data_IF_890789604403
#
_entry.id   IF_890789604403
#
_cell.length_a   1.000
_cell.length_b   1.000
_cell.length_c   1.000
_cell.angle_alpha   90.00
_cell.angle_beta   90.00
_cell.angle_gamma   90.00
#
_symmetry.space_group_name_H-M   'P 1'
#
loop_
_entity.id
_entity.type
_entity.pdbx_description
1 polymer ?
#
# COMPACT_ATOMS: atom_id res chain seq x y z
N UNK A 1 7.82 -16.78 9.31
CA UNK A 1 7.05 -17.37 8.62
C UNK A 1 6.68 -17.27 7.48
N UNK A 2 6.38 -18.31 6.52
CA UNK A 2 5.77 -17.53 4.94
C UNK A 2 4.27 -17.69 4.45
N UNK A 3 3.57 -16.82 4.04
CA UNK A 3 2.11 -17.37 3.97
C UNK A 3 2.22 -17.15 2.48
N UNK A 4 0.83 -17.59 2.12
CA UNK A 4 0.24 -17.26 0.75
C UNK A 4 -1.34 -16.57 1.22
N UNK A 5 -1.35 -14.96 0.47
CA UNK A 5 -2.57 -14.01 0.91
C UNK A 5 -3.15 -13.84 -0.57
N UNK A 6 -4.73 -13.77 -0.50
CA UNK A 6 -5.13 -13.00 -1.29
C UNK A 6 -4.97 -11.48 -0.60
N UNK A 7 -5.23 -10.53 -1.69
CA UNK A 7 -5.31 -9.24 -1.20
C UNK A 7 -6.63 -9.39 -0.54
N UNK A 8 -7.71 -9.91 -0.63
CA UNK A 8 -9.40 -10.05 -0.44
C UNK A 8 -9.22 -10.50 0.75
N UNK A 9 -8.13 -10.82 1.44
CA UNK A 9 -7.99 -11.92 2.72
C UNK A 9 -7.54 -10.81 4.08
N UNK A 10 -6.78 -10.23 3.42
CA UNK A 10 -6.07 -9.18 3.87
C UNK A 10 -6.63 -8.95 5.14
N UNK A 11 -7.96 -7.56 5.00
CA UNK A 11 -8.56 -7.63 6.25
C UNK A 11 -8.92 -8.67 7.42
N UNK A 12 -9.15 -9.72 7.52
CA UNK A 12 -9.44 -10.63 8.31
C UNK A 12 -8.20 -11.40 8.31
N UNK A 13 -6.91 -11.45 7.94
CA UNK A 13 -5.72 -11.91 8.35
C UNK A 13 -4.93 -10.72 9.31
N UNK A 14 -5.21 -9.37 8.96
CA UNK A 14 -4.74 -8.15 9.24
C UNK A 14 -5.40 -7.52 10.92
N UNK A 15 -6.67 -7.73 10.72
CA UNK A 15 -7.60 -6.95 12.03
C UNK A 15 -8.11 -7.98 12.42
N UNK A 16 -8.77 -8.88 12.28
CA UNK A 16 -9.15 -10.27 12.99
C UNK A 16 -8.17 -10.95 13.68
N UNK A 17 -7.47 -11.70 13.25
CA UNK A 17 -6.68 -12.73 13.48
C UNK A 17 -5.09 -12.26 13.63
N UNK A 18 -4.93 -11.31 13.26
CA UNK A 18 -3.20 -10.63 13.72
C UNK A 18 -2.11 -11.34 13.67
N UNK A 19 -2.35 -11.84 12.50
CA UNK A 19 -1.31 -12.98 12.05
C UNK A 19 0.00 -13.07 11.68
N UNK A 20 0.31 -11.85 11.04
CA UNK A 20 1.39 -11.72 10.20
C UNK A 20 2.11 -10.55 11.76
N UNK A 21 3.41 -10.97 11.47
CA UNK A 21 4.27 -10.21 12.52
C UNK A 21 5.80 -9.82 11.62
N UNK A 22 6.07 -8.87 12.19
CA UNK A 22 7.68 -8.58 11.38
C UNK A 22 8.93 -9.51 10.97
N UNK A 23 9.00 -9.46 10.06
CA UNK A 23 10.05 -10.59 9.33
C UNK A 23 9.26 -11.70 8.99
N UNK A 24 8.06 -11.83 8.58
CA UNK A 24 7.27 -12.78 8.14
C UNK A 24 7.17 -12.72 6.84
N UNK A 25 7.66 -13.75 5.38
CA UNK A 25 7.63 -13.60 4.15
C UNK A 25 5.71 -13.72 3.88
N UNK A 26 5.55 -13.08 2.89
CA UNK A 26 4.25 -12.77 2.51
C UNK A 26 4.01 -13.18 0.38
N UNK A 27 3.93 -14.25 0.29
CA UNK A 27 3.40 -14.33 -1.24
C UNK A 27 2.15 -13.75 -1.37
N UNK A 28 2.33 -12.62 -2.05
CA UNK A 28 0.71 -11.82 -2.08
C UNK A 28 -0.03 -11.98 -3.51
N UNK A 29 -0.89 -12.19 -3.56
CA UNK A 29 -2.24 -12.42 -5.19
C UNK A 29 -3.14 -11.81 -5.12
N UNK A 30 -3.44 -10.93 -6.32
CA UNK A 30 -4.66 -10.08 -6.48
C UNK A 30 -4.01 -8.56 -7.02
N UNK A 31 -5.58 -7.26 -6.58
CA UNK A 31 -5.32 -6.47 -6.94
C UNK A 31 -4.14 -5.58 -6.14
N UNK A 32 -3.56 -5.21 -6.90
CA UNK A 32 -2.51 -3.72 -5.87
C UNK A 32 -2.86 -2.44 -6.96
N UNK A 33 -2.67 -1.18 -6.23
CA UNK A 33 -2.71 0.07 -7.35
C UNK A 33 -1.07 0.69 -7.10
N UNK A 34 -0.91 0.94 -8.36
CA UNK A 34 0.57 1.46 -7.89
C UNK A 34 0.35 2.83 -7.72
N UNK A 35 1.14 3.66 -6.88
CA UNK A 35 1.61 4.91 -6.54
C UNK A 35 2.66 5.60 -5.90
N UNK A 36 2.86 6.34 -6.63
CA UNK A 36 4.48 6.93 -5.76
C UNK A 36 4.20 8.73 -5.48
N UNK A 37 5.60 9.03 -5.62
CA UNK A 37 5.32 10.65 -5.23
C UNK A 37 4.02 12.01 -5.54
N UNK A 38 4.02 11.72 -7.07
CA UNK A 38 3.13 12.51 -7.40
C UNK A 38 1.58 12.24 -7.48
N UNK A 39 1.17 11.21 -7.64
CA UNK A 39 0.40 10.16 -7.57
C UNK A 39 -0.21 10.89 -5.60
N UNK A 40 0.35 10.42 -4.79
CA UNK A 40 0.06 10.48 -3.72
C UNK A 40 -0.32 11.99 -2.85
N UNK A 41 0.44 13.19 -3.52
CA UNK A 41 0.24 14.31 -3.54
C UNK A 41 -1.27 14.47 -4.16
N UNK A 42 -1.99 14.07 -5.34
CA UNK A 42 -2.87 13.98 -5.83
C UNK A 42 -4.00 13.64 -5.23
N UNK A 43 -3.91 12.67 -4.99
CA UNK A 43 -4.81 11.82 -3.97
C UNK A 43 -4.98 12.23 -2.74
N UNK A 44 -4.24 12.95 -1.89
CA UNK A 44 -4.16 13.39 -0.62
C UNK A 44 -4.85 14.91 -1.07
N UNK A 45 -4.62 15.50 -2.09
CA UNK A 45 -5.41 16.72 -2.20
C UNK A 45 -6.59 16.49 -2.44
N UNK A 46 -6.97 15.73 -2.92
CA UNK A 46 -8.12 15.35 -3.88
C UNK A 46 -9.40 15.13 -2.59
N UNK A 47 -8.51 14.37 -1.26
CA UNK A 47 -9.51 13.97 -0.32
C UNK A 47 -9.11 14.69 0.86
N UNK A 48 -8.88 15.57 0.72
CA UNK A 48 -8.84 17.10 1.51
C UNK A 48 -10.09 17.84 0.88
N UNK A 49 -10.24 18.12 -0.18
CA UNK A 49 -11.40 18.48 -0.85
C UNK A 49 -12.45 17.74 -0.46
N UNK A 50 -12.79 16.26 -1.08
CA UNK A 50 -14.03 15.56 -1.76
C UNK A 50 -14.38 14.20 -0.71
N UNK A 51 -12.61 14.16 0.54
CA UNK A 51 -12.97 12.82 1.32
C UNK A 51 -12.58 11.91 0.21
N UNK A 52 -12.96 10.87 0.96
CA UNK A 52 -12.59 9.28 0.02
C UNK A 52 -13.33 9.48 -1.74
N UNK A 53 -14.19 10.01 -1.72
CA UNK A 53 -15.33 10.04 -3.23
C UNK A 53 -14.35 10.82 -3.99
N UNK A 54 -13.30 11.83 -3.62
CA UNK A 54 -12.38 11.98 -4.71
C UNK A 54 -11.32 11.24 -5.12
N UNK A 55 -11.28 10.18 -5.19
CA UNK A 55 -10.35 9.00 -5.18
C UNK A 55 -10.71 8.31 -6.70
N UNK A 56 -9.85 7.82 -7.42
CA UNK A 56 -10.23 7.08 -8.85
C UNK A 56 -10.48 5.95 -8.63
N UNK A 57 -10.59 5.61 -7.44
CA UNK A 57 -10.62 3.69 -7.15
C UNK A 57 -11.06 3.59 -5.56
N UNK A 58 -11.31 3.11 -4.98
CA UNK A 58 -12.07 2.70 -3.85
C UNK A 58 -10.73 2.41 -2.56
N UNK A 59 -10.74 3.38 -1.86
CA UNK A 59 -9.56 3.26 -1.03
C UNK A 59 -9.72 2.55 0.39
N UNK A 60 -10.92 1.64 0.31
CA UNK A 60 -10.82 0.87 1.39
C UNK A 60 -10.50 -0.56 1.34
N UNK A 61 -9.32 -1.20 1.70
CA UNK A 61 -8.72 -2.78 1.52
C UNK A 61 -8.15 -2.63 0.57
N UNK A 62 -7.44 -1.34 0.07
CA UNK A 62 -6.71 -1.46 -1.24
C UNK A 62 -5.35 -1.36 -0.91
N UNK A 63 -4.98 -1.95 -1.53
CA UNK A 63 -3.15 -2.19 -1.72
C UNK A 63 -2.07 -1.17 -2.33
N UNK A 64 -1.59 -0.31 -2.02
CA UNK A 64 -0.68 0.33 -2.54
C UNK A 64 0.47 -0.05 -2.96
N UNK A 65 1.22 -0.29 -4.20
CA UNK A 65 2.51 -0.82 -4.37
C UNK A 65 2.97 0.53 -4.49
N UNK A 66 4.03 1.05 -4.03
CA UNK A 66 4.79 2.14 -4.32
C UNK A 66 5.97 1.80 -5.86
N UNK A 67 5.35 1.70 -6.51
CA UNK A 67 6.13 1.23 -7.87
C UNK A 67 5.91 2.64 -9.36
N UNK A 68 6.98 2.72 -9.79
CA UNK A 68 6.35 3.21 -11.44
C UNK A 68 7.01 2.49 -11.96
N UNK A 69 6.09 1.94 -12.98
CA UNK A 69 6.62 0.59 -14.00
C UNK A 69 6.92 1.38 -14.95
N UNK A 70 8.41 1.17 -15.74
CA UNK A 70 8.44 0.86 -16.73
C UNK A 70 7.42 0.62 -18.24
N UNK A 71 7.38 1.25 -19.86
CA UNK A 71 6.60 0.74 -20.58
C UNK A 71 6.59 -0.53 -21.19
N UNK A 72 5.66 -1.10 -21.62
CA UNK A 72 5.59 -2.76 -22.08
C UNK A 72 6.16 -3.09 -22.59
N UNK A 73 7.16 -3.80 -22.99
CA UNK A 73 7.91 -4.59 -23.92
C UNK A 73 6.32 -5.39 -24.75
N UNK A 74 6.59 -5.50 -26.17
CA UNK A 74 5.62 -6.23 -26.93
C UNK A 74 5.46 -7.50 -26.72
N UNK A 75 3.89 -7.49 -26.33
CA UNK A 75 3.51 -9.43 -25.86
C UNK A 75 3.95 -9.81 -24.05
N UNK A 76 4.16 -8.64 -23.24
CA UNK A 76 3.89 -8.66 -21.96
C UNK A 76 2.85 -7.25 -21.42
N UNK A 77 1.96 -7.95 -20.41
CA UNK A 77 1.52 -6.89 -19.77
C UNK A 77 2.17 -5.45 -18.94
N UNK A 78 3.04 -5.64 -18.87
CA UNK A 78 3.85 -4.68 -17.72
C UNK A 78 5.39 -4.57 -18.10
N UNK A 79 5.84 -3.28 -17.76
CA UNK A 79 7.36 -2.85 -17.95
C UNK A 79 7.78 -3.96 -16.45
N UNK A 80 9.40 -3.53 -16.35
CA UNK A 80 9.89 -3.33 -15.19
C UNK A 80 9.04 -2.50 -14.27
N UNK A 81 8.94 -3.09 -12.67
CA UNK A 81 7.93 -2.96 -12.15
C UNK A 81 8.68 -3.42 -10.37
N UNK A 82 9.94 -2.57 -10.39
CA UNK A 82 10.43 -2.56 -9.11
C UNK A 82 9.98 -1.45 -7.65
N UNK A 83 10.33 -1.85 -6.88
CA UNK A 83 9.81 -0.96 -5.63
C UNK A 83 10.96 0.11 -5.55
N UNK A 84 10.23 1.73 -5.26
CA UNK A 84 10.86 2.59 -4.60
C UNK A 84 11.09 3.07 -3.35
N UNK A 85 11.89 3.68 -3.04
CA UNK A 85 12.29 3.82 -1.79
C UNK A 85 10.36 4.81 -1.24
N UNK A 86 9.87 3.62 0.40
CA UNK A 86 8.37 4.16 0.82
C UNK A 86 8.87 6.26 1.52
N UNK A 87 9.87 5.73 2.18
CA UNK A 87 9.69 7.04 3.32
C UNK A 87 9.72 8.40 2.01
N UNK A 88 9.48 8.28 1.00
CA UNK A 88 9.06 9.60 0.30
C UNK A 88 8.04 9.82 0.34
N UNK A 89 6.88 8.96 -0.08
CA UNK A 89 5.30 8.58 0.68
C UNK A 89 4.96 9.03 2.21
N UNK A 90 5.95 9.33 3.08
CA UNK A 90 5.43 8.92 4.54
C UNK A 90 4.72 10.63 5.27
N UNK A 91 4.45 11.63 4.28
CA UNK A 91 4.44 12.91 4.71
C UNK A 91 2.83 12.16 4.04
N UNK A 92 2.40 11.58 3.48
CA UNK A 92 1.00 10.97 2.84
C UNK A 92 0.51 9.91 3.57
N UNK A 93 1.12 8.91 3.43
CA UNK A 93 0.54 7.60 4.06
C UNK A 93 -0.10 7.63 5.44
N UNK A 94 -0.06 8.09 6.72
CA UNK A 94 -0.84 7.80 7.72
C UNK A 94 -2.18 8.71 7.34
N UNK A 95 -2.32 9.82 6.46
CA UNK A 95 -3.99 10.05 5.95
C UNK A 95 -4.56 8.76 5.33
N UNK A 96 -3.75 8.22 4.12
CA UNK A 96 -4.30 7.14 3.69
C UNK A 96 -4.49 5.57 4.21
N UNK A 97 -3.94 5.72 5.18
CA UNK A 97 -4.00 4.34 6.37
C UNK A 97 -5.32 4.79 7.12
N UNK A 98 -5.99 5.87 7.08
CA UNK A 98 -6.57 6.49 8.81
C UNK A 98 -8.03 6.78 7.85
N UNK A 99 -7.74 6.20 6.25
CA UNK A 99 -9.08 6.49 5.49
C UNK A 99 -9.35 5.00 4.89
N UNK A 100 -8.46 4.06 5.24
CA UNK A 100 -9.01 2.55 4.96
C UNK A 100 -8.06 1.69 3.93
N UNK A 101 -6.47 2.12 4.21
CA UNK A 101 -5.84 1.62 3.10
C UNK A 101 -5.47 0.46 4.24
N UNK A 102 -5.27 -0.46 3.07
CA UNK A 102 -5.06 -1.88 4.27
C UNK A 102 -3.59 -2.21 4.05
N UNK A 103 -3.39 -1.85 3.11
CA UNK A 103 -1.71 -2.28 3.17
C UNK A 103 -0.56 -1.46 2.08
N UNK A 104 0.79 -1.51 2.20
CA UNK A 104 1.41 -0.98 1.32
C UNK A 104 2.52 -1.23 1.13
N UNK A 105 2.69 -1.59 -0.11
CA UNK A 105 4.43 -2.54 -0.81
C UNK A 105 5.49 -1.42 -1.40
N UNK A 106 6.70 -1.27 -0.62
CA UNK A 106 7.65 -0.68 -0.95
C UNK A 106 9.14 -1.13 -0.63
N UNK A 107 9.68 -0.27 -0.23
CA UNK A 107 11.56 -0.51 -0.34
C UNK A 107 12.22 0.18 1.21
N UNK A 108 12.70 0.28 2.18
CA UNK A 108 13.25 1.01 2.93
C UNK A 108 12.93 1.14 4.28
N UNK A 109 13.31 2.23 4.96
CA UNK A 109 11.62 2.61 6.54
C UNK A 109 11.15 3.33 6.26
N UNK A 110 10.28 3.20 7.20
CA UNK A 110 9.22 4.01 7.60
C UNK A 110 9.86 4.78 8.85
N UNK A 111 9.20 6.32 8.90
CA UNK A 111 9.08 7.15 9.69
C UNK A 111 8.38 6.44 11.03
N UNK A 112 8.36 7.02 12.38
CA UNK A 112 7.68 6.75 12.98
C UNK A 112 5.90 7.00 13.07
N UNK A 113 5.53 8.20 12.85
CA UNK A 113 4.13 8.43 12.32
C UNK A 113 3.57 7.31 11.33
N UNK A 114 4.19 6.96 10.77
CA UNK A 114 4.37 5.93 9.89
C UNK A 114 3.61 4.50 10.25
N UNK A 115 4.69 3.97 11.29
CA UNK A 115 4.70 3.09 12.01
C UNK A 115 3.17 2.99 13.04
N UNK A 116 2.88 3.82 13.44
CA UNK A 116 1.80 4.51 14.76
C UNK A 116 0.86 4.26 13.52
N UNK A 117 0.67 5.06 12.79
CA UNK A 117 -0.39 4.95 11.55
C UNK A 117 -1.06 3.35 11.44
N UNK A 118 0.28 2.26 10.63
CA UNK A 118 0.18 1.15 10.81
C UNK A 118 -0.46 0.53 12.23
N UNK A 119 -0.10 0.49 13.26
CA UNK A 119 -0.27 -0.70 14.39
C UNK A 119 -2.29 0.24 14.28
N UNK A 120 -2.31 1.66 14.52
CA UNK A 120 -4.00 2.14 14.75
C UNK A 120 -4.88 1.72 13.66
N UNK A 121 -4.12 1.54 12.82
CA UNK A 121 -5.31 0.99 11.56
C UNK A 121 -5.32 -0.48 11.05
N UNK A 122 -4.66 -1.04 11.82
CA UNK A 122 -4.57 -2.60 11.45
C UNK A 122 -3.81 -3.01 10.64
N UNK A 123 -2.86 -2.32 9.74
CA UNK A 123 -2.51 -2.10 8.35
C UNK A 123 -0.99 -3.22 8.19
N UNK A 124 -0.80 -2.91 7.25
CA UNK A 124 0.90 -4.10 6.74
C UNK A 124 1.68 -3.00 5.79
N UNK A 125 2.62 -3.16 6.24
CA UNK A 125 3.63 -2.71 4.82
C UNK A 125 4.30 -3.89 4.82
N UNK A 126 4.66 -4.43 3.60
CA UNK A 126 5.09 -5.09 2.76
C UNK A 126 6.81 -4.53 2.44
N UNK A 127 7.70 -5.03 2.74
CA UNK A 127 8.97 -4.45 2.00
C UNK A 127 9.50 -5.65 1.04
N UNK A 128 9.90 -5.27 -0.39
CA UNK A 128 9.91 -6.17 -1.32
C UNK A 128 11.54 -5.75 -2.04
#
# INVERSE_FOLDING_TARGET
MEYQCNVTDLPAIVREQQLLHAGDRVILSGTVYTSRDAAHKRLTAAMKEQGTAGLPFPLQDAVIYYAGPTAAPPGRPIGACGPTTSGRMDPYAPMLLDAGLIAMIGKGERSQAVCDAIERNHAVYFCA
#
